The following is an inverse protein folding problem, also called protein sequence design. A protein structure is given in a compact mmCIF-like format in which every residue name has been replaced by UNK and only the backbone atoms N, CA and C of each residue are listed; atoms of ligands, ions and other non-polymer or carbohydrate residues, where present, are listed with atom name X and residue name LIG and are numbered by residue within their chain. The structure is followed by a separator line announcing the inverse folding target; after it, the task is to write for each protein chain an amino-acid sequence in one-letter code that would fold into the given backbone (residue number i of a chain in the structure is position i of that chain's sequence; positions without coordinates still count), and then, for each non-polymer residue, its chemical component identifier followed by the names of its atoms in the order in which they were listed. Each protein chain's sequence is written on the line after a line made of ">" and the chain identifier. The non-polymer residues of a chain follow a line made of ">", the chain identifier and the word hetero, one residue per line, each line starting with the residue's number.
data_IF_437541453822
#
_entry.id   IF_437541453822
#
_cell.length_a   1.000
_cell.length_b   1.000
_cell.length_c   1.000
_cell.angle_alpha   90.00
_cell.angle_beta   90.00
_cell.angle_gamma   90.00
#
_symmetry.space_group_name_H-M   'P 1'
#
loop_
_entity.id
_entity.type
_entity.pdbx_description
1 polymer ?
#
# COMPACT_ATOMS: atom_id res chain seq x y z
N UNK A 1 1.00 4.86 -36.64
CA UNK A 1 2.31 4.43 -36.02
C UNK A 1 2.04 4.68 -34.74
N UNK A 2 1.78 4.13 -33.56
CA UNK A 2 1.29 5.25 -32.22
C UNK A 2 2.09 4.15 -31.31
N UNK A 3 3.26 4.77 -31.22
CA UNK A 3 4.10 4.11 -30.10
C UNK A 3 3.38 3.55 -28.82
N UNK A 4 3.27 2.75 -28.36
CA UNK A 4 3.02 2.19 -26.81
C UNK A 4 4.34 2.50 -26.14
N UNK A 5 4.18 3.51 -25.42
CA UNK A 5 5.09 3.87 -24.34
C UNK A 5 4.94 2.57 -23.23
N UNK A 6 5.98 1.26 -23.12
CA UNK A 6 6.35 0.51 -22.71
C UNK A 6 6.51 0.95 -20.92
N UNK A 7 5.47 0.32 -20.13
CA UNK A 7 6.21 0.09 -18.43
C UNK A 7 6.92 -0.59 -18.31
N UNK A 8 8.12 -0.67 -18.79
CA UNK A 8 9.19 -1.53 -18.53
C UNK A 8 9.71 -1.80 -16.99
N UNK A 9 8.66 -1.82 -16.34
CA UNK A 9 8.66 -2.20 -14.91
C UNK A 9 9.56 -3.50 -14.99
N UNK A 10 10.80 -3.77 -15.04
CA UNK A 10 12.22 -4.54 -14.78
C UNK A 10 11.85 -4.62 -13.30
N UNK A 11 11.16 -5.21 -12.76
CA UNK A 11 11.98 -5.65 -10.90
C UNK A 11 12.51 -6.88 -11.30
N UNK A 12 14.00 -6.73 -11.38
CA UNK A 12 15.18 -7.01 -11.20
C UNK A 12 15.31 -7.42 -10.24
N UNK A 13 14.68 -9.12 -9.63
CA UNK A 13 14.69 -9.72 -8.24
C UNK A 13 15.61 -10.52 -8.56
N UNK A 14 16.91 -10.65 -8.86
CA UNK A 14 17.60 -11.46 -8.85
C UNK A 14 18.33 -11.82 -7.28
N UNK A 15 18.62 -13.31 -7.31
CA UNK A 15 18.62 -13.70 -5.71
C UNK A 15 20.09 -12.83 -5.43
N UNK A 16 19.97 -12.34 -4.29
CA UNK A 16 21.44 -11.72 -3.55
C UNK A 16 21.82 -11.92 -2.41
N UNK A 17 23.26 -12.54 -2.85
CA UNK A 17 24.20 -13.00 -2.24
C UNK A 17 24.36 -12.93 -0.94
N UNK A 18 24.09 -13.67 0.51
CA UNK A 18 24.03 -12.64 1.63
C UNK A 18 25.21 -12.56 2.50
N UNK A 19 25.84 -11.37 1.96
CA UNK A 19 27.30 -10.42 2.86
C UNK A 19 26.62 -10.62 4.31
N UNK A 20 27.42 -11.45 5.44
CA UNK A 20 26.85 -11.16 6.52
C UNK A 20 27.26 -10.15 7.81
N UNK A 21 28.15 -8.94 6.79
CA UNK A 21 28.48 -7.90 7.88
C UNK A 21 27.64 -7.07 7.48
N UNK A 22 26.91 -6.69 8.74
CA UNK A 22 26.25 -5.48 9.42
C UNK A 22 25.64 -4.61 8.14
N UNK A 23 24.65 -5.27 7.91
CA UNK A 23 23.78 -4.82 6.32
C UNK A 23 22.47 -4.14 7.51
N UNK A 24 22.61 -2.77 7.64
CA UNK A 24 21.72 -1.90 7.55
C UNK A 24 21.28 -1.70 6.49
N UNK A 25 20.53 -2.21 6.02
CA UNK A 25 19.32 -1.94 4.32
C UNK A 25 18.98 -0.95 4.75
N UNK A 26 19.15 -0.04 4.38
CA UNK A 26 18.97 1.44 3.94
C UNK A 26 17.38 1.54 3.42
N UNK A 27 16.19 1.20 3.97
CA UNK A 27 14.90 1.24 3.84
C UNK A 27 15.20 2.73 2.81
N UNK A 28 14.45 2.80 1.79
CA UNK A 28 13.82 4.11 1.51
C UNK A 28 12.53 4.55 1.50
N UNK A 29 11.48 3.83 1.88
CA UNK A 29 9.89 4.22 1.92
C UNK A 29 9.81 2.30 1.98
N UNK A 30 8.32 2.84 2.09
CA UNK A 30 7.24 1.40 1.85
C UNK A 30 5.84 2.10 0.88
N UNK A 31 6.12 0.74 0.39
CA UNK A 31 4.81 0.77 -0.59
C UNK A 31 3.67 -0.22 -0.31
N UNK A 32 2.41 0.41 -0.42
CA UNK A 32 1.35 -0.29 -0.27
C UNK A 32 0.43 -0.70 -1.58
N UNK A 33 0.20 -2.22 -2.22
CA UNK A 33 -0.22 -2.63 -2.78
C UNK A 33 -1.74 -3.51 -2.33
N UNK A 34 -2.95 -2.77 -2.91
CA UNK A 34 -4.03 -3.11 -2.53
C UNK A 34 -5.01 -3.90 -3.99
N UNK A 35 -5.90 -5.13 -3.43
CA UNK A 35 -6.74 -5.49 -4.63
C UNK A 35 -8.14 -5.19 -3.66
N UNK A 36 -8.99 -5.37 -4.37
CA UNK A 36 -10.83 -5.18 -3.88
C UNK A 36 -11.06 -6.79 -4.25
N UNK A 37 -10.63 -7.10 -5.47
CA UNK A 37 -11.77 -8.42 -6.37
C UNK A 37 -11.09 -9.86 -5.70
N UNK A 38 -9.74 -9.54 -5.25
CA UNK A 38 -9.40 -10.83 -5.08
C UNK A 38 -8.68 -11.44 -6.11
N UNK A 39 -9.47 -11.26 -7.49
CA UNK A 39 -8.77 -11.95 -8.44
C UNK A 39 -8.45 -10.74 -9.74
N UNK A 40 -6.80 -10.45 -9.86
CA UNK A 40 -6.33 -9.58 -10.55
C UNK A 40 -4.99 -8.75 -10.27
N UNK A 41 -4.73 -7.80 -10.47
CA UNK A 41 -3.28 -6.58 -10.48
C UNK A 41 -4.05 -6.27 -8.82
N UNK A 42 -2.73 -5.95 -8.37
CA UNK A 42 -2.56 -4.69 -7.61
C UNK A 42 -2.30 -3.58 -8.02
N UNK A 43 -3.65 -2.61 -7.66
CA UNK A 43 -3.50 -1.48 -7.85
C UNK A 43 -2.17 -0.48 -7.26
N UNK A 44 -1.88 0.52 -7.48
CA UNK A 44 -0.81 1.35 -6.68
C UNK A 44 -2.59 2.43 -6.66
N UNK A 45 -1.97 3.23 -4.98
CA UNK A 45 -2.87 3.69 -4.28
C UNK A 45 -3.49 4.73 -4.89
N UNK A 46 -2.22 5.65 -6.07
CA UNK A 46 -3.19 6.82 -7.04
C UNK A 46 -4.72 6.33 -7.67
N UNK A 47 -4.62 4.69 -8.19
CA UNK A 47 -5.67 4.45 -8.96
C UNK A 47 -6.89 4.45 -8.31
N UNK A 48 -7.11 4.44 -7.24
CA UNK A 48 -8.17 3.65 -5.91
C UNK A 48 -9.66 5.66 -6.05
N UNK A 49 -10.59 4.83 -6.25
CA UNK A 49 -11.66 5.77 -5.65
C UNK A 49 -11.67 6.38 -4.05
N UNK A 50 -11.88 7.47 -3.88
CA UNK A 50 -11.86 8.06 -2.78
C UNK A 50 -12.47 7.23 -1.54
N UNK A 51 -13.82 6.83 -1.79
CA UNK A 51 -14.34 5.51 -0.56
C UNK A 51 -12.99 4.72 -0.46
N UNK A 52 -12.54 4.11 -1.59
CA UNK A 52 -11.66 3.04 -1.57
C UNK A 52 -10.10 3.49 -0.78
N UNK A 53 -9.44 4.31 -0.68
CA UNK A 53 -8.66 4.85 -0.29
C UNK A 53 -8.51 5.04 1.33
N UNK A 54 -10.38 5.71 1.61
CA UNK A 54 -11.01 6.04 2.68
C UNK A 54 -10.45 4.79 3.52
N UNK A 55 -11.13 3.61 3.03
CA UNK A 55 -11.25 1.87 3.38
C UNK A 55 -9.56 1.25 3.77
N UNK A 56 -8.88 1.54 2.75
CA UNK A 56 -7.29 1.13 3.23
C UNK A 56 -6.56 1.81 4.25
N UNK A 57 -7.20 3.46 4.34
CA UNK A 57 -6.32 4.10 5.51
C UNK A 57 -7.02 3.69 6.91
N UNK A 58 -8.88 3.45 6.98
CA UNK A 58 -9.12 2.65 8.24
C UNK A 58 -8.22 1.68 8.44
N UNK A 59 -8.38 0.19 7.54
CA UNK A 59 -7.81 -0.39 7.30
C UNK A 59 -6.39 -0.82 8.18
N UNK A 60 -5.53 0.30 7.73
CA UNK A 60 -4.42 0.47 8.24
C UNK A 60 -4.27 0.47 10.02
N UNK A 61 -5.27 2.00 10.14
CA UNK A 61 -5.55 2.36 11.46
C UNK A 61 -5.90 1.49 12.74
N UNK A 62 -6.79 0.24 11.53
CA UNK A 62 -7.69 -1.01 12.93
C UNK A 62 -6.28 -1.67 12.83
N UNK A 63 -5.07 -1.80 11.73
CA UNK A 63 -4.35 -3.14 12.36
C UNK A 63 -3.09 -2.58 12.91
N UNK A 64 -2.72 -0.74 13.03
CA UNK A 64 -2.15 -0.43 14.17
C UNK A 64 -2.62 -0.48 15.77
N UNK A 65 -4.34 -0.32 15.75
CA UNK A 65 -5.02 -0.66 16.81
C UNK A 65 -4.73 -2.30 17.31
N UNK A 66 -5.00 -2.86 16.69
CA UNK A 66 -4.71 -4.39 17.23
C UNK A 66 -3.07 -4.72 16.98
N UNK A 67 -2.21 -4.16 17.51
CA UNK A 67 -1.12 -4.46 16.97
C UNK A 67 -0.76 -3.38 18.17
N UNK A 68 -0.97 -2.06 19.05
CA UNK A 68 -0.78 -1.26 19.59
C UNK A 68 -1.55 -0.54 20.14
N UNK A 69 -2.86 -1.13 20.61
CA UNK A 69 -4.08 0.38 20.76
C UNK A 69 -3.43 1.71 21.87
N UNK A 70 -3.92 2.38 21.25
CA UNK A 70 -4.08 3.77 22.18
C UNK A 70 -5.30 4.03 23.01
N UNK A 71 -5.22 4.70 23.85
CA UNK A 71 -6.36 4.82 25.20
C UNK A 71 -7.28 5.59 23.91
N UNK A 72 -7.13 6.17 23.65
CA UNK A 72 -8.41 6.69 22.71
C UNK A 72 -8.68 7.31 21.11
N UNK A 73 -9.34 7.38 19.95
CA UNK A 73 -9.32 7.67 19.04
C UNK A 73 -10.32 8.46 18.43
N UNK A 74 -10.21 9.53 17.99
CA UNK A 74 -11.57 10.41 17.28
C UNK A 74 -11.14 10.42 15.57
N UNK A 75 -12.40 10.43 14.91
CA UNK A 75 -12.27 10.29 13.44
C UNK A 75 -13.77 11.30 13.19
N UNK A 76 -13.08 12.34 12.62
CA UNK A 76 -13.70 13.27 11.77
C UNK A 76 -14.14 13.04 10.26
N UNK A 77 -15.30 13.21 9.87
CA UNK A 77 -16.20 13.08 8.77
C UNK A 77 -15.58 11.81 7.96
N UNK A 78 -15.22 10.28 8.52
CA UNK A 78 -14.66 9.37 7.60
C UNK A 78 -15.48 8.65 7.18
N UNK A 79 -16.71 9.27 7.19
CA UNK A 79 -18.00 8.34 6.10
C UNK A 79 -18.16 9.36 5.14
N UNK A 80 -17.44 10.44 4.68
CA UNK A 80 -17.98 11.19 3.84
C UNK A 80 -17.95 10.78 2.82
N UNK A 81 -16.76 10.38 2.33
CA UNK A 81 -16.38 9.55 1.25
C UNK A 81 -16.91 7.73 1.07
N UNK A 82 -17.72 7.33 1.93
CA UNK A 82 -17.87 5.68 2.35
C UNK A 82 -19.35 6.02 1.83
N UNK A 83 -20.14 4.73 0.79
CA UNK A 83 -21.37 4.48 0.74
C UNK A 83 -22.04 4.09 1.91
N UNK A 84 -23.28 4.37 2.37
CA UNK A 84 -24.19 4.21 3.57
C UNK A 84 -24.34 2.93 3.39
#
# INVERSE_FOLDING_TARGET
>A
MDGDHGDDDYDDDGPREADLEGRFEKYIGVKVKVSFTGQGDTQSMEHLSGGQKTVVALTLIFAIQRCDPAPFYLFDEIDAALDP
#
